data_IF_314366957473
#
_entry.id   IF_314366957473
#
_cell.length_a   1.000
_cell.length_b   1.000
_cell.length_c   1.000
_cell.angle_alpha   90.00
_cell.angle_beta   90.00
_cell.angle_gamma   90.00
#
_symmetry.space_group_name_H-M   'P 1'
#
loop_
_entity.id
_entity.type
_entity.pdbx_description
1 polymer ?
#
# COMPACT_ATOMS: atom_id res chain seq x y z
N UNK A 1 8.00 -19.48 -16.03
CA UNK A 1 6.72 -20.41 -16.17
C UNK A 1 5.94 -19.15 -16.74
N UNK A 2 5.14 -18.73 -17.16
CA UNK A 2 3.92 -17.80 -17.54
C UNK A 2 2.91 -18.08 -17.19
N UNK A 3 2.21 -17.33 -16.29
CA UNK A 3 0.91 -17.17 -15.21
C UNK A 3 0.53 -18.32 -15.36
N UNK A 4 1.06 -19.74 -15.20
CA UNK A 4 0.72 -20.98 -15.20
C UNK A 4 -0.83 -21.24 -14.58
N UNK A 5 -1.35 -20.14 -13.32
CA UNK A 5 -2.21 -20.49 -12.83
C UNK A 5 -3.18 -19.47 -12.59
N UNK A 6 -3.45 -18.82 -14.09
CA UNK A 6 -4.32 -17.77 -14.31
C UNK A 6 -5.69 -18.43 -14.85
N UNK A 7 -5.71 -19.68 -15.38
CA UNK A 7 -7.16 -19.98 -15.65
C UNK A 7 -7.78 -21.21 -14.90
N UNK A 8 -7.22 -21.63 -13.25
CA UNK A 8 -7.95 -21.76 -12.38
C UNK A 8 -8.45 -21.72 -11.27
N UNK A 9 -9.18 -22.15 -10.70
CA UNK A 9 -10.53 -21.67 -9.69
C UNK A 9 -9.59 -21.72 -8.90
N UNK A 10 -10.48 -20.38 -7.66
CA UNK A 10 -9.83 -20.18 -6.54
C UNK A 10 -9.27 -20.87 -5.59
N UNK A 11 -9.90 -22.00 -5.53
CA UNK A 11 -9.29 -22.77 -4.48
C UNK A 11 -8.40 -23.91 -4.80
N UNK A 12 -8.38 -24.48 -6.45
CA UNK A 12 -7.49 -24.69 -6.46
C UNK A 12 -6.23 -23.61 -6.92
N UNK A 13 -6.41 -22.72 -7.24
CA UNK A 13 -5.16 -21.73 -7.11
C UNK A 13 -4.34 -21.99 -5.96
N UNK A 14 -4.80 -21.77 -4.72
CA UNK A 14 -4.22 -21.77 -3.56
C UNK A 14 -3.69 -23.22 -3.73
N UNK A 15 -4.19 -24.23 -3.87
CA UNK A 15 -3.26 -25.50 -3.74
C UNK A 15 -2.60 -25.70 -4.47
N UNK A 16 -2.61 -25.36 -5.51
CA UNK A 16 -1.31 -25.37 -6.77
C UNK A 16 -0.28 -24.55 -6.53
N UNK A 17 -0.16 -23.29 -5.98
CA UNK A 17 0.50 -22.06 -5.31
C UNK A 17 1.19 -22.86 -4.25
N UNK A 18 0.47 -23.27 -3.10
CA UNK A 18 1.79 -24.41 -2.46
C UNK A 18 2.50 -25.56 -3.10
N UNK A 19 1.79 -26.10 -4.17
CA UNK A 19 2.61 -27.29 -4.53
C UNK A 19 4.00 -26.68 -5.21
N UNK A 20 3.67 -25.14 -6.17
CA UNK A 20 4.85 -25.20 -7.54
C UNK A 20 5.90 -24.58 -5.75
N UNK A 21 5.50 -23.97 -4.97
CA UNK A 21 6.16 -23.21 -3.92
C UNK A 21 7.09 -24.42 -3.33
N UNK A 22 6.59 -25.54 -2.77
CA UNK A 22 7.93 -26.93 -2.48
C UNK A 22 8.45 -27.40 -3.32
N UNK A 23 7.53 -27.86 -4.76
CA UNK A 23 8.42 -28.24 -5.88
C UNK A 23 9.68 -27.10 -6.37
N UNK A 24 9.71 -26.22 -6.26
CA UNK A 24 10.64 -24.96 -6.26
C UNK A 24 11.97 -25.38 -5.36
N UNK A 25 11.19 -25.16 -4.38
CA UNK A 25 12.58 -25.42 -2.88
C UNK A 25 13.36 -26.67 -3.02
N UNK A 26 12.43 -27.57 -3.15
CA UNK A 26 12.82 -28.87 -3.75
C UNK A 26 13.71 -29.05 -4.61
N UNK A 27 13.51 -28.84 -6.40
CA UNK A 27 14.62 -28.70 -7.02
C UNK A 27 15.93 -27.90 -6.56
N UNK A 28 15.42 -26.20 -6.49
CA UNK A 28 16.84 -25.67 -6.64
C UNK A 28 17.12 -24.67 -7.36
N UNK A 29 16.30 -25.10 -8.41
CA UNK A 29 16.59 -24.43 -10.09
C UNK A 29 16.61 -22.95 -9.74
N UNK A 30 17.07 -22.39 -10.83
CA UNK A 30 16.64 -20.80 -10.90
C UNK A 30 15.48 -20.39 -11.63
N UNK A 31 14.56 -20.32 -11.40
CA UNK A 31 12.92 -20.12 -11.91
C UNK A 31 12.60 -18.86 -12.35
N UNK A 32 12.21 -18.23 -13.16
CA UNK A 32 12.01 -17.00 -13.77
C UNK A 32 10.23 -17.28 -13.50
N UNK A 33 9.22 -16.44 -12.60
CA UNK A 33 7.60 -16.78 -12.90
C UNK A 33 7.14 -15.47 -13.03
N UNK A 34 6.10 -15.25 -14.38
CA UNK A 34 5.30 -14.33 -14.10
C UNK A 34 4.10 -14.12 -13.96
N UNK A 35 3.40 -13.10 -13.45
CA UNK A 35 2.15 -13.29 -12.65
C UNK A 35 1.87 -11.43 -12.71
N UNK A 36 0.37 -11.91 -12.74
CA UNK A 36 -0.53 -10.35 -12.55
C UNK A 36 -1.19 -9.97 -11.17
N UNK A 37 -0.95 -11.42 -10.37
CA UNK A 37 -1.45 -11.63 -9.12
C UNK A 37 -0.32 -11.37 -8.06
N UNK A 38 -0.74 -10.31 -7.34
CA UNK A 38 0.53 -9.09 -6.49
C UNK A 38 0.30 -10.67 -5.08
N UNK A 39 -0.23 -11.74 -4.77
CA UNK A 39 -0.26 -12.64 -3.94
C UNK A 39 0.62 -13.71 -4.12
N UNK A 40 0.63 -14.10 -5.53
CA UNK A 40 1.43 -14.57 -5.96
C UNK A 40 3.17 -14.44 -6.16
N UNK A 41 3.29 -13.14 -6.14
CA UNK A 41 4.42 -12.65 -6.43
C UNK A 41 5.16 -12.34 -4.82
N UNK A 42 4.06 -12.18 -4.16
CA UNK A 42 4.43 -11.69 -2.63
C UNK A 42 4.82 -12.94 -1.41
N UNK A 43 3.96 -14.50 -2.07
CA UNK A 43 4.22 -15.53 -1.32
C UNK A 43 5.50 -16.54 -2.08
N UNK A 44 5.50 -16.45 -3.36
CA UNK A 44 6.56 -17.51 -3.87
C UNK A 44 7.91 -16.81 -4.02
N UNK A 45 8.42 -15.78 -4.53
CA UNK A 45 9.25 -14.93 -5.09
C UNK A 45 10.19 -14.76 -3.94
N UNK A 46 11.58 -15.39 -4.04
CA UNK A 46 12.68 -14.51 -3.15
C UNK A 46 12.80 -13.12 -3.82
N UNK A 47 12.95 -12.97 -4.89
CA UNK A 47 12.65 -11.48 -5.48
C UNK A 47 11.77 -11.46 -6.54
N UNK A 48 11.23 -9.87 -6.37
CA UNK A 48 10.20 -9.54 -7.05
C UNK A 48 11.10 -8.28 -8.20
N UNK A 49 10.77 -8.41 -9.61
CA UNK A 49 10.94 -7.56 -10.84
C UNK A 49 9.38 -7.36 -10.81
N UNK A 50 9.27 -5.69 -10.55
CA UNK A 50 8.23 -4.92 -11.16
C UNK A 50 8.27 -4.26 -11.93
N UNK A 51 7.33 -4.30 -13.16
CA UNK A 51 7.61 -3.86 -14.33
C UNK A 51 5.88 -3.17 -14.52
N UNK A 52 6.71 -2.10 -15.42
CA UNK A 52 5.56 -0.81 -16.10
C UNK A 52 5.13 -0.86 -17.59
N UNK A 53 3.95 -0.91 -18.01
CA UNK A 53 4.03 -0.49 -19.66
C UNK A 53 3.16 0.47 -20.13
N UNK A 54 3.83 1.01 -21.00
CA UNK A 54 3.92 2.30 -21.79
C UNK A 54 3.79 2.20 -23.04
N UNK A 55 2.76 3.07 -23.46
CA UNK A 55 2.50 2.88 -24.99
C UNK A 55 3.63 3.32 -25.81
N UNK A 56 4.17 3.02 -27.13
CA UNK A 56 5.11 2.83 -27.52
C UNK A 56 5.01 4.62 -28.63
N UNK A 57 5.80 5.59 -28.53
CA UNK A 57 5.87 7.02 -29.24
C UNK A 57 4.72 6.77 -30.48
N UNK A 58 5.11 5.40 -31.34
CA UNK A 58 4.05 5.34 -32.67
C UNK A 58 2.60 4.54 -32.37
N UNK A 59 2.36 4.47 -31.23
CA UNK A 59 1.09 3.71 -30.88
C UNK A 59 0.82 2.65 -31.19
N UNK A 60 1.78 1.61 -31.67
CA UNK A 60 1.40 0.65 -32.37
C UNK A 60 1.99 -0.64 -31.46
N UNK A 61 2.64 -0.22 -30.23
CA UNK A 61 3.02 -1.60 -28.91
C UNK A 61 3.14 -0.54 -27.80
N UNK A 62 3.51 -1.44 -26.99
CA UNK A 62 3.98 -1.01 -25.74
C UNK A 62 5.36 -1.20 -25.16
N UNK A 63 6.34 -0.23 -24.60
CA UNK A 63 7.61 -0.39 -24.29
C UNK A 63 7.60 -0.98 -22.34
N UNK A 64 8.04 -1.72 -21.55
CA UNK A 64 8.27 -2.42 -20.50
C UNK A 64 9.30 -1.50 -19.87
N UNK A 65 9.08 -1.50 -19.16
CA UNK A 65 9.74 -0.73 -17.93
C UNK A 65 9.96 -1.45 -16.67
N UNK A 66 11.24 -1.96 -16.14
CA UNK A 66 11.53 -2.11 -14.72
C UNK A 66 11.15 -1.01 -13.87
N UNK A 67 10.17 -0.87 -12.44
CA UNK A 67 10.41 0.24 -11.77
C UNK A 67 11.19 -0.23 -10.64
N UNK A 68 11.32 -1.95 -9.86
CA UNK A 68 11.18 -1.88 -8.83
C UNK A 68 12.11 -3.36 -9.03
N UNK A 69 13.61 -3.49 -8.51
CA UNK A 69 13.65 -4.64 -7.76
C UNK A 69 13.98 -5.25 -6.32
N UNK A 70 13.37 -6.31 -5.28
CA UNK A 70 13.82 -6.13 -4.21
C UNK A 70 12.97 -7.40 -3.96
N UNK A 71 12.91 -7.70 -2.90
CA UNK A 71 12.22 -8.57 -1.73
C UNK A 71 11.40 -8.47 -1.81
N UNK A 72 10.08 -9.54 -1.44
CA UNK A 72 8.71 -9.16 -1.30
C UNK A 72 8.70 -8.09 -0.22
N UNK A 73 9.50 -8.18 0.80
CA UNK A 73 9.62 -6.82 2.28
C UNK A 73 9.66 -5.64 1.50
N UNK A 74 10.92 -5.64 0.98
CA UNK A 74 11.61 -4.66 0.14
C UNK A 74 10.46 -3.97 -0.37
N UNK A 75 10.30 -4.40 -1.39
CA UNK A 75 8.96 -3.74 -2.51
C UNK A 75 7.84 -2.98 -1.66
N UNK A 76 7.37 -3.80 -0.72
CA UNK A 76 6.28 -3.76 -0.02
C UNK A 76 6.41 -2.40 1.09
N UNK A 77 7.61 -2.40 2.06
CA UNK A 77 7.99 -1.70 2.66
C UNK A 77 8.93 -0.30 2.12
N UNK A 78 9.51 -0.06 1.46
CA UNK A 78 9.98 0.74 0.94
C UNK A 78 9.81 1.06 -1.20
N UNK A 79 8.69 1.48 -1.05
CA UNK A 79 8.39 1.64 -2.69
C UNK A 79 9.31 2.51 -3.15
N UNK A 80 9.98 2.25 -4.29
CA UNK A 80 10.76 3.63 -4.88
C UNK A 80 9.96 4.78 -5.40
N UNK A 81 8.75 4.96 -5.87
CA UNK A 81 8.08 5.45 -6.48
C UNK A 81 6.39 5.22 -6.39
N UNK A 82 5.21 5.77 -6.63
CA UNK A 82 4.17 6.10 -6.34
C UNK A 82 3.39 4.69 -7.42
N UNK A 83 3.87 4.82 -8.56
CA UNK A 83 3.17 3.06 -9.16
C UNK A 83 3.46 2.26 -8.16
N UNK A 84 4.52 1.84 -7.85
CA UNK A 84 5.38 0.38 -6.57
C UNK A 84 4.49 0.70 -5.87
N UNK A 85 4.37 1.92 -4.93
CA UNK A 85 3.11 1.84 -3.69
C UNK A 85 1.82 1.71 -3.94
N UNK A 86 1.85 2.10 -4.83
CA UNK A 86 0.03 2.03 -5.68
C UNK A 86 -0.21 0.45 -6.14
N UNK A 87 0.86 0.04 -6.19
CA UNK A 87 0.65 -1.36 -7.09
C UNK A 87 1.15 -2.84 -6.09
N UNK A 88 1.56 -2.77 -5.37
CA UNK A 88 1.90 -3.52 -4.39
C UNK A 88 0.87 -3.17 -3.33
N UNK A 89 0.03 -4.23 -2.83
CA UNK A 89 -0.42 -4.31 -1.70
C UNK A 89 -2.29 -4.40 -1.76
N UNK A 90 -2.89 -5.21 -0.91
CA UNK A 90 -4.66 -4.90 -0.95
C UNK A 90 -4.84 -5.25 0.35
N UNK A 91 -5.46 -4.14 0.50
CA UNK A 91 -6.06 -2.94 -0.72
C UNK A 91 -4.74 -1.89 -0.80
N UNK A 92 -5.15 -1.25 -1.84
CA UNK A 92 -4.19 -0.11 -2.24
C UNK A 92 -3.70 0.96 -1.09
N UNK A 93 -2.41 1.43 -1.17
CA UNK A 93 -1.74 2.15 -0.59
C UNK A 93 -2.54 3.82 -0.94
N UNK A 94 -2.92 4.18 0.35
CA UNK A 94 -3.44 5.75 0.37
C UNK A 94 -2.76 6.75 -0.56
N UNK A 95 -2.80 7.93 -1.13
CA UNK A 95 -2.20 8.96 -1.79
C UNK A 95 -3.37 10.44 -1.43
N UNK A 96 -2.39 10.93 -0.72
CA UNK A 96 -2.80 12.32 -0.39
C UNK A 96 -1.72 13.63 -0.82
N UNK A 97 -2.51 14.64 -1.51
CA UNK A 97 -1.60 15.75 -1.68
C UNK A 97 -1.48 16.15 -0.63
N UNK A 98 -0.20 17.07 0.25
CA UNK A 98 0.30 17.16 1.37
C UNK A 98 1.14 18.22 0.90
N UNK A 99 1.44 19.42 1.87
CA UNK A 99 2.32 20.52 1.81
C UNK A 99 3.44 20.82 3.49
N UNK A 100 4.62 20.57 3.05
CA UNK A 100 5.61 20.45 4.07
C UNK A 100 5.83 22.21 4.61
N UNK A 101 4.79 22.32 5.86
CA UNK A 101 5.24 23.78 6.48
C UNK A 101 5.22 23.31 7.83
N UNK A 102 7.08 23.60 8.18
CA UNK A 102 7.96 23.59 9.26
C UNK A 102 7.97 22.49 9.72
N UNK A 103 7.14 21.77 10.90
CA UNK A 103 7.57 20.36 11.10
C UNK A 103 6.44 19.30 10.57
N UNK A 104 5.25 20.06 10.06
CA UNK A 104 3.93 19.21 9.66
C UNK A 104 3.89 18.98 8.23
N UNK A 105 3.35 17.53 7.84
CA UNK A 105 2.70 17.86 6.48
C UNK A 105 0.75 18.37 6.68
N UNK A 106 0.65 18.95 6.04
CA UNK A 106 -0.80 19.91 5.90
C UNK A 106 -1.66 19.23 4.88
N UNK A 107 -2.57 19.12 4.52
CA UNK A 107 -3.57 18.57 3.70
C UNK A 107 -4.74 19.18 4.30
N UNK A 108 -6.06 19.26 2.73
CA UNK A 108 -6.89 20.24 3.42
C UNK A 108 -7.94 19.71 4.52
N UNK A 109 -7.55 18.27 5.62
CA UNK A 109 -8.52 17.76 6.51
C UNK A 109 -7.73 17.81 7.48
N UNK A 110 -6.26 18.01 7.66
CA UNK A 110 -5.36 17.60 8.46
C UNK A 110 -4.12 18.11 8.84
N UNK A 111 -3.11 17.85 9.76
CA UNK A 111 -2.05 18.91 10.10
C UNK A 111 -1.22 17.26 11.11
N UNK A 112 -0.40 17.14 10.34
CA UNK A 112 0.33 15.80 10.92
C UNK A 112 1.83 15.68 11.31
N UNK A 113 2.28 16.20 12.34
CA UNK A 113 3.71 16.28 12.65
C UNK A 113 4.59 14.90 12.02
N UNK A 114 5.35 15.75 11.69
CA UNK A 114 6.38 14.81 10.64
C UNK A 114 7.57 14.06 11.76
N UNK A 115 7.79 12.76 12.08
CA UNK A 115 8.62 12.08 12.55
C UNK A 115 10.43 13.04 12.40
N UNK A 116 11.05 13.15 13.25
CA UNK A 116 12.04 14.19 12.91
C UNK A 116 13.56 13.63 12.29
N UNK A 117 13.63 12.09 12.29
CA UNK A 117 14.06 11.68 11.15
C UNK A 117 13.71 11.36 9.82
N UNK A 118 12.06 11.42 9.12
CA UNK A 118 11.67 11.78 7.99
C UNK A 118 11.86 13.65 7.85
N UNK A 119 11.79 14.34 8.87
CA UNK A 119 12.03 15.65 8.83
C UNK A 119 12.97 16.22 7.76
N UNK A 120 14.48 15.73 8.87
CA UNK A 120 15.60 15.55 8.17
C UNK A 120 15.63 15.66 6.48
N UNK A 121 15.44 14.11 6.11
CA UNK A 121 15.46 13.91 5.15
C UNK A 121 15.03 14.92 4.05
N UNK A 122 13.43 15.60 4.25
CA UNK A 122 12.59 16.43 3.57
C UNK A 122 13.44 17.86 3.43
N UNK A 123 14.19 18.24 4.32
CA UNK A 123 14.50 19.64 4.42
C UNK A 123 15.92 19.16 3.55
N UNK A 124 16.80 18.49 4.20
CA UNK A 124 17.78 17.97 3.51
C UNK A 124 17.97 18.63 1.54
N UNK A 125 16.65 17.72 1.10
CA UNK A 125 16.13 17.65 -0.07
C UNK A 125 15.41 19.25 -0.39
N UNK A 126 15.28 19.90 0.44
CA UNK A 126 14.76 21.24 -0.12
C UNK A 126 13.00 21.18 -0.32
N UNK A 127 12.50 20.52 0.38
CA UNK A 127 10.80 20.18 0.44
C UNK A 127 10.13 21.16 0.95
N UNK A 128 10.74 22.24 1.77
CA UNK A 128 9.89 23.26 2.41
C UNK A 128 9.29 23.89 1.78
N UNK A 129 7.84 24.29 2.61
CA UNK A 129 7.06 24.98 1.24
C UNK A 129 6.32 23.91 0.07
N UNK A 130 6.76 22.77 -0.15
CA UNK A 130 6.43 22.34 -1.76
C UNK A 130 5.32 21.52 -1.48
N UNK A 131 4.84 20.96 -2.43
CA UNK A 131 3.74 20.11 -2.16
C UNK A 131 4.52 19.25 -2.19
N UNK A 132 4.05 17.88 -1.93
CA UNK A 132 4.24 16.78 -1.76
C UNK A 132 2.96 15.35 -1.94
N UNK A 133 3.43 14.29 -2.03
CA UNK A 133 2.51 13.24 -1.94
C UNK A 133 2.91 12.72 -0.87
N UNK A 134 1.87 12.30 0.25
CA UNK A 134 2.13 11.62 1.51
C UNK A 134 1.06 10.28 0.93
N UNK A 135 2.03 8.97 1.44
CA UNK A 135 1.66 8.16 1.32
C UNK A 135 1.06 6.98 2.76
N UNK A 136 0.18 6.38 2.73
CA UNK A 136 -0.23 5.61 3.71
C UNK A 136 -1.02 4.01 4.13
N UNK A 137 -0.84 2.90 3.74
CA UNK A 137 -1.06 1.91 3.58
C UNK A 137 -2.51 1.84 4.70
N UNK A 138 -3.48 1.06 4.67
CA UNK A 138 -5.11 1.26 4.91
C UNK A 138 -4.90 0.40 6.18
N UNK A 139 -3.42 -1.04 6.17
CA UNK A 139 -3.56 -1.31 7.69
C UNK A 139 -2.86 -0.23 8.75
N UNK A 140 -1.84 0.90 8.41
CA UNK A 140 -1.53 1.76 9.20
C UNK A 140 -2.23 2.76 9.21
N UNK A 141 -3.80 2.89 9.25
CA UNK A 141 -4.32 4.02 9.71
C UNK A 141 -5.32 2.63 10.80
N UNK A 142 -5.09 3.49 12.24
CA UNK A 142 -5.84 2.83 12.94
C UNK A 142 -7.26 3.61 14.10
N UNK A 143 -7.72 3.20 14.64
CA UNK A 143 -9.23 3.63 14.85
C UNK A 143 -9.26 3.26 16.38
N UNK A 144 -8.97 2.53 17.19
CA UNK A 144 -8.43 2.21 17.97
C UNK A 144 -8.36 3.12 19.43
N UNK A 145 -8.79 3.30 20.61
CA UNK A 145 -8.64 4.48 21.61
C UNK A 145 -7.05 4.26 21.52
N UNK A 146 -6.29 3.15 22.00
CA UNK A 146 -4.87 3.00 22.77
C UNK A 146 -3.89 3.62 21.48
N UNK A 147 -4.06 3.77 20.27
CA UNK A 147 -3.13 4.52 19.39
C UNK A 147 -3.76 5.88 19.29
N UNK A 148 -4.89 6.39 19.64
CA UNK A 148 -5.48 7.54 19.63
C UNK A 148 -5.14 8.59 20.77
N UNK A 149 -4.79 7.75 21.94
CA UNK A 149 -3.95 8.12 23.32
C UNK A 149 -2.43 8.38 22.64
N UNK A 150 -2.08 7.19 22.32
CA UNK A 150 -0.31 7.57 21.80
C UNK A 150 0.31 8.18 21.16
N UNK A 151 -0.48 8.61 19.58
CA UNK A 151 -0.28 9.78 19.02
C UNK A 151 -1.32 10.90 18.64
N UNK A 152 -1.51 11.73 19.62
CA UNK A 152 -2.88 12.25 19.72
C UNK A 152 -2.52 13.70 18.59
N UNK A 153 -1.12 14.07 18.16
CA UNK A 153 -0.65 14.56 17.24
C UNK A 153 -1.05 14.17 15.52
N UNK A 154 -1.15 12.92 15.67
CA UNK A 154 -1.61 12.39 14.35
C UNK A 154 -2.94 11.97 14.07
N UNK A 155 -3.80 12.32 14.74
CA UNK A 155 -5.67 12.09 15.05
C UNK A 155 -6.51 13.15 13.94
N UNK A 156 -6.98 12.41 12.99
CA UNK A 156 -8.19 13.02 11.50
C UNK A 156 -9.66 12.40 12.42
N UNK A 157 -10.52 13.40 11.82
CA UNK A 157 -11.87 12.79 12.00
C UNK A 157 -12.38 13.00 10.74
N UNK A 158 -12.89 11.47 10.22
CA UNK A 158 -13.64 10.87 8.95
C UNK A 158 -15.25 10.51 9.33
N UNK A 159 -15.45 10.42 8.36
CA UNK A 159 -17.22 9.80 8.08
C UNK A 159 -16.94 8.39 7.10
N UNK A 160 -17.34 7.79 7.75
CA UNK A 160 -17.31 6.05 7.43
C UNK A 160 -18.74 6.01 5.97
N UNK A 161 -17.93 5.96 5.16
CA UNK A 161 -19.11 6.40 3.61
C UNK A 161 -19.99 4.11 3.67
N UNK A 162 -18.57 3.40 3.81
CA UNK A 162 -18.87 2.29 3.54
C UNK A 162 -18.45 1.29 4.41
N UNK A 163 -19.04 0.03 4.61
CA UNK A 163 -17.94 -0.98 5.84
C UNK A 163 -18.41 -2.56 4.99
N UNK A 164 -17.08 -3.07 4.35
CA UNK A 164 -17.50 -4.18 3.76
C UNK A 164 -16.39 -4.58 5.18
N UNK A 165 -17.23 -6.33 5.51
CA UNK A 165 -16.77 -7.19 6.26
C UNK A 165 -16.24 -8.37 5.45
N UNK A 166 -14.90 -8.34 5.39
CA UNK A 166 -14.28 -9.75 4.46
C UNK A 166 -13.86 -11.01 5.68
N UNK A 167 -14.71 -11.32 6.78
CA UNK A 167 -14.71 -12.06 7.62
C UNK A 167 -13.79 -11.91 9.00
N UNK A 168 -12.55 -11.93 8.92
CA UNK A 168 -11.48 -11.89 10.26
C UNK A 168 -11.34 -10.23 9.84
N UNK A 169 -11.49 -9.34 8.92
CA UNK A 169 -10.96 -8.04 8.50
C UNK A 169 -12.34 -7.19 8.25
N UNK A 170 -12.49 -5.82 8.35
CA UNK A 170 -12.89 -4.96 7.66
C UNK A 170 -12.31 -3.78 7.33
N UNK A 171 -12.92 -3.52 5.69
CA UNK A 171 -12.19 -2.67 5.17
C UNK A 171 -13.38 -1.38 5.48
N UNK A 172 -12.96 -0.31 5.89
CA UNK A 172 -13.38 1.07 5.60
C UNK A 172 -13.52 1.93 4.68
N UNK A 173 -14.22 2.74 4.10
CA UNK A 173 -13.98 3.15 2.99
C UNK A 173 -14.60 4.69 3.66
N UNK A 174 -13.57 5.97 4.07
CA UNK A 174 -13.98 6.97 4.76
C UNK A 174 -13.92 8.17 3.59
N UNK A 175 -14.49 9.01 4.19
CA UNK A 175 -14.41 10.42 3.77
C UNK A 175 -13.66 11.72 4.73
N UNK A 176 -12.70 11.99 4.48
CA UNK A 176 -12.25 13.49 4.93
C UNK A 176 -12.54 14.59 4.16
N UNK A 177 -13.46 15.45 4.46
CA UNK A 177 -13.96 16.38 3.62
C UNK A 177 -14.35 15.76 2.12
N UNK A 178 -13.30 16.54 1.74
CA UNK A 178 -13.52 16.12 0.00
C UNK A 178 -12.48 15.05 -0.37
N UNK A 179 -11.64 14.36 0.46
CA UNK A 179 -10.98 13.28 0.33
C UNK A 179 -11.85 11.82 0.50
N UNK A 180 -11.15 10.65 -0.12
CA UNK A 180 -11.69 9.52 0.10
C UNK A 180 -10.23 8.49 0.41
N UNK A 181 -10.44 8.00 1.74
CA UNK A 181 -9.77 7.19 2.25
C UNK A 181 -10.36 5.98 1.96
N UNK A 182 -9.52 4.77 2.77
CA UNK A 182 -9.47 3.40 2.63
C UNK A 182 -8.95 2.92 3.79
N UNK A 183 -9.54 2.16 5.14
CA UNK A 183 -8.89 1.84 6.26
C UNK A 183 -9.40 0.20 6.21
N UNK A 184 -8.20 -0.54 6.98
CA UNK A 184 -8.09 -2.16 7.33
C UNK A 184 -8.29 -1.97 8.54
N UNK A 185 -9.18 -2.79 8.98
CA UNK A 185 -9.07 -3.02 10.48
C UNK A 185 -9.40 -4.55 10.40
N UNK A 186 -8.65 -4.96 11.53
CA UNK A 186 -8.28 -6.55 11.76
C UNK A 186 -9.53 -6.85 12.78
N UNK A 187 -10.29 -6.30 13.00
CA UNK A 187 -11.22 -6.53 14.29
C UNK A 187 -12.91 -5.93 13.50
N UNK A 188 -14.00 -7.18 13.67
CA UNK A 188 -15.03 -6.73 13.52
C UNK A 188 -16.40 -5.50 14.11
N UNK A 189 -15.80 -4.51 13.78
CA UNK A 189 -16.47 -3.38 14.29
C UNK A 189 -17.14 -2.80 13.76
N UNK A 190 -18.63 -2.95 14.34
CA UNK A 190 -19.83 -2.18 13.57
C UNK A 190 -19.52 -0.51 14.08
N UNK A 191 -18.67 -0.32 13.09
CA UNK A 191 -18.25 1.63 13.54
C UNK A 191 -19.71 2.33 13.27
N UNK A 192 -19.96 3.57 13.70
CA UNK A 192 -20.80 4.52 14.04
C UNK A 192 -20.02 5.15 12.74
N UNK A 193 -21.59 6.42 12.10
CA UNK A 193 -20.80 7.30 11.06
C UNK A 193 -19.65 8.27 11.09
N UNK A 194 -19.40 8.81 11.92
CA UNK A 194 -18.28 9.05 12.43
C UNK A 194 -17.02 9.01 13.34
N UNK A 195 -16.03 8.98 12.43
CA UNK A 195 -15.01 8.73 13.59
C UNK A 195 -13.70 9.31 14.06
N UNK A 196 -12.73 8.98 15.32
CA UNK A 196 -11.19 9.61 14.98
C UNK A 196 -10.68 8.47 14.08
N UNK A 197 -9.43 9.02 13.49
CA UNK A 197 -8.44 7.82 13.24
C UNK A 197 -7.23 7.98 13.67
N UNK A 198 -6.25 7.65 13.69
CA UNK A 198 -5.07 7.74 14.24
C UNK A 198 -4.15 7.25 12.69
N UNK A 199 -3.23 8.82 12.20
CA UNK A 199 -2.54 7.51 10.92
C UNK A 199 -0.87 7.15 11.31
N UNK A 200 -0.37 6.05 11.43
CA UNK A 200 0.81 6.14 11.88
C UNK A 200 1.45 6.19 10.88
N UNK A 201 2.59 7.51 11.44
CA UNK A 201 3.75 7.61 10.51
C UNK A 201 5.37 6.73 10.72
N UNK A 202 5.14 6.08 11.54
CA UNK A 202 6.13 5.15 12.05
C UNK A 202 7.01 4.64 10.62
#
# INVERSE_FOLDING_TARGET
MDEPLSNLDAKLRVSMRAEIAKIHRRIGATTIYVTHDQTEAMTLADRIVIMSATKNPAGTGTIGRVEQIGTPQEVYKNPVNKFVAGFIGSPAMNFINVKLIGDHIVGDAFNLKVPEGALKVLRDKGYEGKELIFGIRPEDVNAEAAFLETFPESVVKATISVSELLGSESHLYCKLVKMNLLLKLMLVTTCKQVQQLNLDLT
#
